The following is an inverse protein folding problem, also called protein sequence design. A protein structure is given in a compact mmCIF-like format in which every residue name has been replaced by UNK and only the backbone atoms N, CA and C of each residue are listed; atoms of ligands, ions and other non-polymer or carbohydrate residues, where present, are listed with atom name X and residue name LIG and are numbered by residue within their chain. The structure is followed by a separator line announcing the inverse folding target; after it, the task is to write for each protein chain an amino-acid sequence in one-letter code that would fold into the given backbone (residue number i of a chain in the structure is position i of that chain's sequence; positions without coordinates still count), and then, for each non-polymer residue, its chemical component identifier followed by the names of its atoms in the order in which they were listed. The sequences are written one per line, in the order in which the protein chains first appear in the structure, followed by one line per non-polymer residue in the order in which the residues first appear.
data_IF_845649156112
#
_entry.id   IF_845649156112
#
_cell.length_a   1.000
_cell.length_b   1.000
_cell.length_c   1.000
_cell.angle_alpha   90.00
_cell.angle_beta   90.00
_cell.angle_gamma   90.00
#
_symmetry.space_group_name_H-M   'P 1'
#
loop_
_entity.id
_entity.type
_entity.pdbx_description
1 polymer ?
#
# COMPACT_ATOMS: atom_id res chain seq x y z
N UNK A 1 26.41 -30.85 25.42
CA UNK A 1 26.36 -31.07 24.13
C UNK A 1 25.71 -29.44 23.91
N UNK A 2 26.39 -29.05 23.14
CA UNK A 2 25.91 -27.25 22.64
C UNK A 2 24.23 -27.54 21.84
N UNK A 3 22.85 -27.07 22.26
CA UNK A 3 22.01 -27.24 21.47
C UNK A 3 22.46 -26.11 20.36
N UNK A 4 22.82 -26.37 19.34
CA UNK A 4 22.48 -25.67 18.12
C UNK A 4 21.11 -25.11 17.69
N UNK A 5 20.70 -23.68 18.11
CA UNK A 5 19.45 -22.91 17.81
C UNK A 5 19.97 -23.13 15.88
N UNK A 6 19.15 -24.27 15.19
CA UNK A 6 18.32 -24.17 14.12
C UNK A 6 17.93 -22.94 13.65
N UNK A 7 18.80 -21.69 13.17
CA UNK A 7 18.35 -20.92 12.12
C UNK A 7 17.36 -21.39 11.19
N UNK A 8 16.25 -20.58 11.24
CA UNK A 8 15.08 -20.97 10.00
C UNK A 8 16.07 -20.71 8.50
N UNK A 9 16.18 -21.45 7.88
CA UNK A 9 16.08 -22.06 6.44
C UNK A 9 16.22 -20.34 5.77
N UNK A 10 14.99 -19.41 5.78
CA UNK A 10 14.44 -18.24 5.53
C UNK A 10 14.86 -16.95 6.20
N UNK A 11 15.89 -17.29 7.48
CA UNK A 11 16.01 -15.69 8.40
C UNK A 11 17.53 -15.52 7.66
N UNK A 12 18.01 -14.48 8.30
CA UNK A 12 18.77 -14.08 8.17
C UNK A 12 19.68 -14.43 9.28
N UNK A 13 20.88 -14.39 9.42
CA UNK A 13 21.91 -14.93 10.80
C UNK A 13 23.10 -14.25 10.55
N UNK A 14 23.04 -12.69 11.53
CA UNK A 14 24.70 -12.07 11.02
C UNK A 14 26.30 -13.00 11.82
N UNK A 15 25.92 -13.48 12.46
CA UNK A 15 26.73 -14.56 13.00
C UNK A 15 27.54 -15.73 11.85
N UNK A 16 26.07 -16.86 11.33
CA UNK A 16 26.59 -17.58 10.47
C UNK A 16 27.05 -16.82 8.69
N UNK A 17 26.92 -15.44 8.66
CA UNK A 17 26.91 -14.39 8.07
C UNK A 17 29.02 -14.57 7.90
N UNK A 18 28.98 -13.88 9.60
CA UNK A 18 30.41 -13.62 9.42
C UNK A 18 31.37 -14.49 9.62
N UNK A 19 30.86 -15.74 10.02
CA UNK A 19 31.48 -17.11 10.39
C UNK A 19 31.56 -17.73 8.86
N UNK A 20 31.21 -17.53 8.34
CA UNK A 20 31.07 -18.44 6.29
C UNK A 20 31.82 -17.61 5.65
N UNK A 21 31.67 -16.50 6.18
CA UNK A 21 32.88 -15.07 5.48
C UNK A 21 33.85 -15.07 5.55
N UNK A 22 34.43 -15.60 7.13
CA UNK A 22 35.47 -15.82 7.66
C UNK A 22 36.24 -17.07 6.60
N UNK A 23 35.36 -18.00 7.16
CA UNK A 23 36.38 -19.22 6.63
C UNK A 23 36.56 -19.39 5.37
N UNK A 24 35.48 -18.97 4.38
CA UNK A 24 35.92 -18.47 3.20
C UNK A 24 37.07 -17.60 2.47
N UNK A 25 37.17 -17.12 3.72
CA UNK A 25 38.39 -15.67 3.58
C UNK A 25 40.20 -16.32 3.94
N UNK A 26 39.97 -16.99 4.85
CA UNK A 26 40.68 -18.20 5.18
C UNK A 26 41.34 -18.89 4.44
N UNK A 27 40.46 -19.13 3.29
CA UNK A 27 40.27 -20.42 2.48
C UNK A 27 41.03 -20.08 1.01
N UNK A 28 41.19 -18.23 1.25
CA UNK A 28 41.78 -17.23 0.52
C UNK A 28 40.92 -17.06 -0.95
N UNK A 29 39.59 -17.28 -1.03
CA UNK A 29 38.51 -16.61 -1.30
C UNK A 29 38.06 -15.68 -1.17
N UNK A 30 37.80 -14.45 -1.93
CA UNK A 30 36.75 -13.30 -1.85
C UNK A 30 35.41 -13.46 -2.31
N UNK A 31 34.97 -13.18 -1.12
CA UNK A 31 32.91 -13.24 -1.37
C UNK A 31 32.32 -12.21 -1.99
N UNK A 32 31.98 -12.52 -3.64
CA UNK A 32 31.20 -11.30 -4.10
C UNK A 32 29.84 -11.94 -4.13
N UNK A 33 28.83 -10.59 -3.49
CA UNK A 33 27.40 -11.17 -3.27
C UNK A 33 26.92 -11.16 -4.73
N UNK A 34 25.47 -11.77 -4.66
CA UNK A 34 24.57 -11.99 -5.71
C UNK A 34 24.22 -10.99 -6.53
N UNK A 35 24.47 -10.89 -7.72
CA UNK A 35 24.67 -9.77 -8.78
C UNK A 35 23.81 -10.53 -10.39
N UNK A 36 23.31 -9.76 -10.97
CA UNK A 36 22.83 -10.20 -12.24
C UNK A 36 24.23 -9.97 -13.13
N UNK A 37 25.18 -9.27 -12.92
CA UNK A 37 26.52 -9.49 -13.36
C UNK A 37 27.66 -9.92 -12.95
N UNK A 38 27.78 -10.74 -11.60
CA UNK A 38 28.29 -11.94 -11.03
C UNK A 38 28.27 -12.89 -12.01
N UNK A 39 26.66 -12.93 -11.91
CA UNK A 39 26.14 -14.59 -12.59
C UNK A 39 26.51 -14.45 -14.01
N UNK A 40 26.90 -13.58 -14.96
CA UNK A 40 27.08 -13.15 -15.98
C UNK A 40 28.55 -12.98 -16.45
N UNK A 41 29.54 -12.99 -14.96
CA UNK A 41 30.89 -13.03 -15.49
C UNK A 41 31.55 -13.98 -15.49
N UNK A 42 32.15 -14.25 -16.25
CA UNK A 42 32.73 -15.48 -17.21
C UNK A 42 33.80 -16.01 -16.25
N UNK A 43 34.69 -15.10 -15.58
CA UNK A 43 36.12 -15.24 -14.74
C UNK A 43 35.37 -15.31 -13.25
N UNK A 44 34.28 -15.11 -12.74
CA UNK A 44 33.83 -15.85 -11.73
C UNK A 44 33.14 -17.17 -11.68
N UNK A 45 32.69 -17.53 -13.13
CA UNK A 45 32.07 -19.08 -13.00
C UNK A 45 33.26 -19.72 -13.35
N UNK A 46 34.38 -19.17 -13.79
CA UNK A 46 35.61 -20.42 -13.72
C UNK A 46 36.26 -20.58 -12.33
N UNK A 47 36.38 -19.08 -11.67
CA UNK A 47 36.74 -19.50 -10.08
C UNK A 47 36.29 -20.02 -9.37
N UNK A 48 34.58 -19.59 -9.62
CA UNK A 48 33.81 -20.78 -8.45
C UNK A 48 33.79 -22.00 -8.86
N UNK A 49 34.01 -22.85 -10.20
CA UNK A 49 34.54 -23.97 -11.04
C UNK A 49 35.43 -24.59 -9.95
N UNK A 50 36.25 -23.86 -9.97
CA UNK A 50 37.13 -24.14 -9.29
C UNK A 50 37.84 -24.19 -8.04
N UNK A 51 36.66 -23.91 -6.92
CA UNK A 51 36.20 -24.41 -5.64
C UNK A 51 35.96 -25.51 -5.31
N UNK A 52 36.54 -25.99 -4.10
CA UNK A 52 36.08 -27.17 -3.39
C UNK A 52 34.75 -27.08 -3.39
N UNK A 53 34.29 -28.21 -3.01
CA UNK A 53 32.81 -28.73 -2.78
C UNK A 53 32.29 -27.55 -1.31
N UNK A 54 33.27 -27.76 0.07
CA UNK A 54 33.10 -26.87 0.85
C UNK A 54 33.01 -25.66 0.85
N UNK A 55 34.08 -24.84 -0.32
CA UNK A 55 33.95 -23.70 -0.79
C UNK A 55 32.63 -23.22 -1.33
N UNK A 56 32.22 -24.38 -2.01
CA UNK A 56 30.84 -23.70 -2.91
C UNK A 56 29.82 -23.53 -1.54
N UNK A 57 29.86 -24.70 -1.11
CA UNK A 57 28.81 -25.07 0.11
C UNK A 57 28.75 -23.46 0.86
N UNK A 58 29.93 -22.84 1.41
CA UNK A 58 29.97 -21.28 1.58
C UNK A 58 29.55 -20.43 1.05
N UNK A 59 29.82 -20.24 -0.04
CA UNK A 59 29.60 -19.17 -1.35
C UNK A 59 27.84 -19.20 -1.58
N UNK A 60 27.13 -20.80 -1.67
CA UNK A 60 25.68 -20.98 -1.78
C UNK A 60 25.06 -20.33 -0.11
N UNK A 61 25.60 -20.52 0.98
CA UNK A 61 25.30 -20.24 2.31
C UNK A 61 25.14 -18.74 2.56
N UNK A 62 26.33 -18.14 1.79
CA UNK A 62 26.25 -16.47 2.38
C UNK A 62 25.55 -15.75 0.99
N UNK A 63 25.20 -16.38 -0.03
CA UNK A 63 24.20 -16.07 -1.14
C UNK A 63 22.79 -16.10 -0.64
N UNK A 64 22.39 -17.41 0.33
CA UNK A 64 20.97 -17.72 0.44
C UNK A 64 21.03 -16.37 1.77
N UNK A 65 22.23 -16.19 2.78
CA UNK A 65 22.03 -15.69 3.77
C UNK A 65 21.86 -13.65 3.28
N UNK A 66 22.29 -13.21 2.17
CA UNK A 66 22.33 -12.05 1.60
C UNK A 66 21.29 -12.16 1.18
N UNK A 67 20.34 -12.79 0.16
CA UNK A 67 19.32 -12.76 -0.20
C UNK A 67 18.17 -12.58 0.75
N UNK A 68 18.26 -13.34 2.39
CA UNK A 68 17.41 -12.95 3.22
C UNK A 68 17.11 -11.48 3.91
N UNK A 69 18.62 -11.28 3.92
CA UNK A 69 19.14 -10.37 4.76
C UNK A 69 18.35 -9.08 3.59
N UNK A 70 18.83 -9.03 1.92
CA UNK A 70 17.78 -8.09 1.28
C UNK A 70 15.79 -8.06 1.63
N UNK A 71 15.67 -9.38 1.30
CA UNK A 71 13.92 -9.59 1.77
C UNK A 71 14.10 -8.82 2.69
N UNK A 72 14.52 -9.23 4.16
CA UNK A 72 14.29 -8.44 5.39
C UNK A 72 14.21 -7.28 5.31
N UNK A 73 14.90 -6.46 4.78
CA UNK A 73 15.10 -4.87 4.52
C UNK A 73 13.93 -4.73 3.90
N UNK A 74 14.24 -4.95 3.07
CA UNK A 74 12.95 -4.60 1.98
C UNK A 74 11.41 -4.43 2.84
N UNK A 75 11.17 -5.42 3.21
CA UNK A 75 10.09 -6.03 4.23
C UNK A 75 10.00 -4.79 5.42
N UNK A 76 10.90 -4.51 6.27
CA UNK A 76 11.36 -3.37 7.01
C UNK A 76 10.99 -2.05 6.71
N UNK A 77 11.44 -1.81 5.38
CA UNK A 77 11.41 -0.51 4.81
C UNK A 77 9.74 -0.53 4.76
N UNK A 78 9.42 -1.32 3.54
CA UNK A 78 7.97 -1.27 3.48
C UNK A 78 6.66 -0.99 4.51
N UNK A 79 7.32 -1.53 5.74
CA UNK A 79 6.60 -1.91 7.24
C UNK A 79 6.64 -0.09 7.39
N UNK A 80 7.99 0.51 7.44
CA UNK A 80 7.65 1.92 7.63
C UNK A 80 6.86 2.42 6.78
N UNK A 81 7.29 2.26 5.68
CA UNK A 81 6.74 3.28 4.74
C UNK A 81 4.83 3.49 5.12
N UNK A 82 4.80 2.39 5.30
CA UNK A 82 3.08 1.81 5.21
C UNK A 82 2.90 2.58 7.26
N UNK A 83 3.89 2.39 7.20
CA UNK A 83 3.68 2.90 9.42
C UNK A 83 3.22 4.71 8.96
N UNK A 84 3.98 5.59 8.08
CA UNK A 84 3.98 6.42 7.29
C UNK A 84 2.99 7.42 6.64
N UNK A 85 2.56 6.66 5.59
CA UNK A 85 1.27 6.28 4.65
C UNK A 85 -0.18 6.36 5.47
N UNK A 86 -0.18 5.46 6.24
CA UNK A 86 -1.66 4.92 6.62
C UNK A 86 -2.31 5.84 7.29
N UNK A 87 -1.36 6.34 8.19
CA UNK A 87 -2.25 7.22 9.22
C UNK A 87 -2.45 8.71 8.45
N UNK A 88 -1.91 9.62 7.74
CA UNK A 88 -2.41 10.86 6.86
C UNK A 88 -3.61 10.26 5.72
N UNK A 89 -3.20 8.93 5.56
CA UNK A 89 -4.23 8.61 4.19
C UNK A 89 -5.70 8.22 5.13
N UNK A 90 -5.46 7.86 6.03
CA UNK A 90 -6.80 7.24 7.36
C UNK A 90 -7.59 8.51 7.43
N UNK A 91 -6.63 9.42 8.40
CA UNK A 91 -7.43 11.30 8.55
C UNK A 91 -7.68 11.33 7.35
N UNK A 92 -7.18 11.35 6.25
CA UNK A 92 -8.13 12.07 4.91
C UNK A 92 -9.40 11.51 4.43
N UNK A 93 -9.24 9.90 4.81
CA UNK A 93 -10.38 9.52 4.76
C UNK A 93 -11.65 9.47 5.70
N UNK A 94 -11.33 9.84 6.92
CA UNK A 94 -12.23 10.25 7.96
C UNK A 94 -12.81 11.64 7.58
N UNK A 95 -11.60 12.63 7.19
CA UNK A 95 -12.70 13.79 6.93
C UNK A 95 -13.25 14.00 5.73
N UNK A 96 -13.08 13.30 4.79
CA UNK A 96 -14.08 12.85 3.42
C UNK A 96 -15.60 12.46 3.74
N UNK A 97 -15.20 11.21 5.12
CA UNK A 97 -16.65 10.62 5.55
C UNK A 97 -17.53 11.32 6.18
N UNK A 98 -16.69 12.46 7.22
CA UNK A 98 -17.37 13.32 7.77
C UNK A 98 -17.82 14.41 6.60
N UNK A 99 -17.46 14.84 5.98
CA UNK A 99 -18.05 15.84 4.55
C UNK A 99 -18.83 15.29 3.97
N UNK A 100 -19.55 13.62 3.72
CA UNK A 100 -19.92 13.34 2.77
C UNK A 100 -21.49 13.14 3.77
N UNK A 101 -21.29 12.58 4.94
CA UNK A 101 -22.67 12.77 5.97
C UNK A 101 -23.36 14.38 5.78
N UNK A 102 -22.53 15.18 6.15
CA UNK A 102 -22.74 16.38 6.01
C UNK A 102 -23.64 17.23 4.75
N UNK A 103 -22.75 16.55 3.56
CA UNK A 103 -23.38 16.52 2.56
C UNK A 103 -25.50 15.99 2.28
N UNK A 104 -25.22 14.56 3.14
CA UNK A 104 -26.58 13.75 3.45
C UNK A 104 -27.11 14.96 3.87
N UNK A 105 -26.99 15.18 5.36
CA UNK A 105 -27.79 16.13 5.73
C UNK A 105 -28.37 17.28 5.57
N UNK A 106 -27.30 18.37 5.03
CA UNK A 106 -27.82 19.18 4.20
C UNK A 106 -28.98 19.71 2.83
N UNK A 107 -28.57 17.94 1.89
CA UNK A 107 -29.31 17.82 0.96
C UNK A 107 -30.69 17.20 0.95
N UNK A 108 -31.15 16.77 1.90
CA UNK A 108 -32.24 15.97 2.61
C UNK A 108 -32.64 14.87 2.06
N UNK A 109 -33.19 14.02 2.15
CA UNK A 109 -33.64 12.57 1.81
C UNK A 109 -34.16 12.75 0.50
N UNK A 110 -34.65 13.90 -0.28
CA UNK A 110 -35.75 14.04 -1.53
C UNK A 110 -34.72 13.82 -2.67
N UNK A 111 -33.69 14.45 -2.38
CA UNK A 111 -32.40 14.30 -3.39
C UNK A 111 -32.23 12.39 -3.91
N UNK A 112 -32.61 11.46 -3.78
CA UNK A 112 -32.50 10.46 -3.79
C UNK A 112 -31.22 10.04 -4.65
N UNK A 113 -30.76 10.81 -5.81
CA UNK A 113 -29.41 10.31 -6.26
C UNK A 113 -28.45 10.75 -5.86
N UNK A 114 -28.09 11.37 -5.28
CA UNK A 114 -27.20 12.37 -4.23
C UNK A 114 -26.79 11.53 -3.34
N UNK A 115 -28.18 11.12 -2.27
CA UNK A 115 -28.56 10.31 -1.26
C UNK A 115 -27.82 8.97 -1.54
N UNK A 116 -27.72 8.81 -2.45
CA UNK A 116 -27.15 7.02 -2.99
C UNK A 116 -26.04 6.88 -3.02
N UNK A 117 -25.27 8.18 -4.22
CA UNK A 117 -23.80 7.98 -4.41
C UNK A 117 -22.82 8.52 -3.17
N UNK A 118 -23.99 9.42 -2.11
CA UNK A 118 -22.93 9.42 -0.73
C UNK A 118 -23.37 8.08 -0.18
N UNK A 119 -23.86 7.52 -0.01
CA UNK A 119 -23.95 6.18 0.47
C UNK A 119 -22.65 5.04 -0.08
N UNK A 120 -22.96 4.96 -1.28
CA UNK A 120 -22.18 4.11 -1.99
C UNK A 120 -20.62 4.81 -1.72
N UNK A 121 -20.57 5.39 -1.57
CA UNK A 121 -19.31 6.26 -0.93
C UNK A 121 -18.73 6.08 0.56
N UNK A 122 -19.89 5.95 1.31
CA UNK A 122 -19.39 5.37 2.63
C UNK A 122 -18.88 4.59 3.14
N UNK A 123 -19.84 3.51 1.86
CA UNK A 123 -19.31 2.31 2.63
C UNK A 123 -17.79 1.91 1.70
N UNK A 124 -17.19 2.82 0.31
CA UNK A 124 -16.52 2.32 0.03
C UNK A 124 -15.34 2.94 1.18
N UNK A 125 -15.50 3.99 1.54
CA UNK A 125 -14.59 4.98 2.52
C UNK A 125 -14.29 3.55 3.96
N UNK A 126 -15.55 3.18 4.33
CA UNK A 126 -15.43 2.06 5.64
C UNK A 126 -14.55 1.12 4.98
N UNK A 127 -15.05 0.47 4.04
CA UNK A 127 -14.08 -0.50 3.16
C UNK A 127 -12.84 -0.59 3.32
N UNK A 128 -12.17 0.53 2.77
CA UNK A 128 -11.24 1.16 3.09
C UNK A 128 -9.86 1.16 4.26
N UNK A 129 -10.71 1.85 4.72
CA UNK A 129 -10.61 2.41 6.39
C UNK A 129 -10.56 0.69 7.17
N UNK A 130 -11.00 -0.37 6.90
CA UNK A 130 -10.92 -1.49 7.70
C UNK A 130 -9.84 -2.29 6.73
N UNK A 131 -9.72 -2.30 5.29
CA UNK A 131 -8.27 -2.56 4.99
C UNK A 131 -7.18 -2.34 5.24
N UNK A 132 -7.38 -0.71 5.24
CA UNK A 132 -5.85 -0.23 5.86
C UNK A 132 -5.17 -0.19 7.67
N UNK A 133 -6.00 -1.14 8.34
CA UNK A 133 -6.27 -0.59 9.81
C UNK A 133 -6.11 -2.29 9.69
N UNK A 134 -6.27 -3.28 8.78
CA UNK A 134 -6.14 -4.81 9.07
C UNK A 134 -4.96 -4.95 8.53
N UNK A 135 -3.82 -3.94 7.86
CA UNK A 135 -2.50 -3.71 7.64
C UNK A 135 -1.88 -5.40 7.22
N UNK A 136 -2.89 -6.24 6.89
CA UNK A 136 -2.36 -7.31 6.26
C UNK A 136 -2.06 -7.84 4.95
N UNK A 137 -0.92 -7.68 4.31
CA UNK A 137 -0.58 -8.26 2.90
C UNK A 137 -1.01 -6.74 1.76
N UNK A 138 -1.19 -5.91 2.59
CA UNK A 138 -1.04 -4.52 1.87
C UNK A 138 0.04 -3.60 1.66
N UNK A 139 0.58 -3.62 0.10
CA UNK A 139 1.83 -3.12 -0.46
C UNK A 139 1.77 -1.44 -0.29
N UNK A 140 2.10 -0.37 -0.02
CA UNK A 140 2.55 0.86 -0.14
C UNK A 140 1.88 1.33 -1.31
N UNK A 141 2.31 0.91 -2.60
CA UNK A 141 1.37 0.95 -3.70
C UNK A 141 -0.03 1.40 -3.78
N UNK A 142 -0.86 0.31 -3.51
CA UNK A 142 -2.17 -0.14 -3.13
C UNK A 142 -2.72 0.87 -2.58
N UNK A 143 -2.33 1.40 -1.41
CA UNK A 143 -2.43 2.25 -0.39
C UNK A 143 -2.81 3.99 -1.15
N UNK A 144 -1.65 3.77 -1.90
CA UNK A 144 -2.05 5.49 -2.76
C UNK A 144 -2.91 4.80 -3.70
N UNK A 145 -3.14 4.03 -4.38
CA UNK A 145 -4.03 3.72 -5.15
C UNK A 145 -5.90 4.01 -4.76
N UNK A 146 -5.57 3.04 -3.11
CA UNK A 146 -7.52 3.14 -2.61
C UNK A 146 -7.21 4.81 -2.09
N UNK A 147 -6.87 5.74 -1.98
CA UNK A 147 -6.73 7.06 -1.41
C UNK A 147 -7.14 7.80 -2.80
N UNK A 148 -6.47 7.59 -3.96
CA UNK A 148 -6.73 8.52 -5.46
C UNK A 148 -8.11 8.19 -5.94
N UNK A 149 -8.37 6.42 -5.72
CA UNK A 149 -9.90 6.11 -6.03
C UNK A 149 -10.72 6.84 -5.25
N UNK A 150 -10.90 6.89 -3.93
CA UNK A 150 -11.52 7.64 -2.74
C UNK A 150 -11.82 9.03 -3.01
N UNK A 151 -10.47 9.88 -3.43
CA UNK A 151 -10.45 11.10 -3.40
C UNK A 151 -11.28 11.60 -4.97
N UNK A 152 -11.24 11.02 -5.91
CA UNK A 152 -11.92 11.27 -6.90
C UNK A 152 -13.55 11.17 -6.85
N UNK A 153 -13.75 9.08 -6.39
CA UNK A 153 -15.23 9.44 -5.84
C UNK A 153 -15.91 10.87 -4.79
N UNK A 154 -14.82 10.92 -3.80
CA UNK A 154 -15.76 11.93 -3.18
C UNK A 154 -15.75 13.41 -4.02
N UNK A 155 -14.81 13.56 -4.87
CA UNK A 155 -14.78 14.83 -5.52
C UNK A 155 -16.10 14.80 -6.67
N UNK A 156 -16.61 13.39 -7.28
CA UNK A 156 -17.58 13.40 -7.61
C UNK A 156 -18.91 13.68 -7.22
N UNK A 157 -19.22 12.90 -5.66
CA UNK A 157 -20.29 13.30 -4.88
C UNK A 157 -20.05 15.03 -4.71
N UNK A 158 -19.10 15.53 -4.68
CA UNK A 158 -19.36 17.03 -4.84
C UNK A 158 -19.80 17.94 -5.82
N UNK A 159 -19.19 17.56 -6.92
CA UNK A 159 -19.77 18.03 -7.90
C UNK A 159 -21.57 17.71 -8.23
N UNK A 160 -22.06 16.38 -7.57
CA UNK A 160 -23.30 15.78 -7.91
C UNK A 160 -23.87 16.89 -6.56
N UNK A 161 -23.54 17.34 -5.75
CA UNK A 161 -24.48 17.51 -4.37
C UNK A 161 -24.11 19.28 -4.91
N UNK A 162 -23.31 20.08 -5.54
CA UNK A 162 -23.51 21.32 -6.17
C UNK A 162 -24.16 21.83 -6.95
N UNK A 163 -24.34 20.59 -7.72
CA UNK A 163 -25.01 21.09 -8.92
C UNK A 163 -26.80 21.02 -8.32
N UNK A 164 -27.21 20.40 -7.33
CA UNK A 164 -28.48 19.89 -6.28
C UNK A 164 -28.84 21.60 -5.69
N UNK A 165 -27.79 22.15 -5.36
CA UNK A 165 -27.97 23.39 -4.53
C UNK A 165 -27.83 24.63 -5.48
N UNK A 166 -27.42 24.64 -6.93
CA UNK A 166 -28.05 26.07 -7.61
C UNK A 166 -29.87 25.90 -7.61
N UNK A 167 -29.63 27.08 -7.12
CA UNK A 167 -31.05 27.93 -7.35
C UNK A 167 -31.21 28.02 -8.59
N UNK A 168 -32.82 27.52 -9.03
CA UNK A 168 -33.36 28.22 -10.49
C UNK A 168 -33.00 29.43 -10.93
N UNK A 169 -31.91 29.63 -11.69
CA UNK A 169 -31.77 30.75 -12.76
C UNK A 169 -32.40 30.67 -13.90
N UNK A 170 -33.06 29.99 -13.99
CA UNK A 170 -34.53 30.13 -14.93
C UNK A 170 -36.27 30.26 -14.31
N UNK A 171 -36.08 31.92 -14.13
CA UNK A 171 -37.50 32.12 -13.76
C UNK A 171 -38.49 31.36 -14.47
N UNK A 172 -39.78 31.39 -13.71
CA UNK A 172 -41.00 31.05 -14.76
C UNK A 172 -42.10 31.33 -13.11
N UNK A 173 -42.11 32.99 -13.66
CA UNK A 173 -43.53 33.42 -13.54
C UNK A 173 -44.42 32.93 -12.91
N UNK A 174 -45.10 33.90 -11.89
CA UNK A 174 -46.59 33.97 -11.79
C UNK A 174 -47.71 33.28 -11.99
N UNK A 175 -48.04 32.22 -10.74
CA UNK A 175 -49.32 31.59 -11.23
C UNK A 175 -50.04 32.93 -9.96
N UNK A 176 -51.06 33.85 -10.68
CA UNK A 176 -52.31 34.26 -10.55
C UNK A 176 -53.02 34.22 -10.71
N UNK A 177 -53.88 33.35 -9.69
CA UNK A 177 -55.12 32.35 -9.68
C UNK A 177 -56.29 33.59 -10.85
N UNK A 178 -56.09 33.76 -11.95
CA UNK A 178 -57.23 34.02 -12.68
C UNK A 178 -58.83 33.56 -12.30
N UNK A 179 -60.01 34.37 -11.27
CA UNK A 179 -61.22 34.46 -11.54
C UNK A 179 -61.69 33.05 -10.98
N UNK A 180 -62.93 33.63 -10.21
CA UNK A 180 -63.99 32.63 -9.74
C UNK A 180 -65.13 33.18 -8.99
N UNK A 181 -65.37 34.90 -9.27
CA UNK A 181 -66.79 35.92 -8.61
C UNK A 181 -67.70 35.07 -9.33
N UNK A 182 -68.98 34.37 -8.83
CA UNK A 182 -69.97 34.35 -9.16
C UNK A 182 -70.70 35.15 -8.63
N UNK A 183 -71.66 35.66 -8.97
CA UNK A 183 -73.10 36.50 -8.53
C UNK A 183 -73.81 35.87 -7.96
#
# INVERSE_FOLDING_TARGET
MSNKNKVPIDAYSADEFKSNLGSLTESGVEYVPPSVEREKDEDWQVVNGAFTEEERNMVRRLDQLYVNARREAFAEDEKRTLGELIPPVLKAIHAMEEDARGTVERIGSDAGRVASVAKDFLREAKDARERLQGRAGIKSGAVGELYVGLREAHGALKRLASAFVMPDRFGNNKQEPLHGRAA
#
